data_IF_157936254884
#
_entry.id   IF_157936254884
#
_cell.length_a   1.000
_cell.length_b   1.000
_cell.length_c   1.000
_cell.angle_alpha   90.00
_cell.angle_beta   90.00
_cell.angle_gamma   90.00
#
_symmetry.space_group_name_H-M   'P 1'
#
loop_
_entity.id
_entity.type
_entity.pdbx_description
1 polymer ?
#
# COMPACT_ATOMS: atom_id res chain seq x y z
N UNK A 1 13.44 11.97 4.10
CA UNK A 1 12.30 11.17 3.26
C UNK A 1 12.07 10.26 4.01
N UNK A 2 10.66 9.73 4.68
CA UNK A 2 10.34 9.11 5.48
C UNK A 2 10.28 7.37 4.33
N UNK A 3 10.80 6.68 5.47
CA UNK A 3 10.89 5.22 4.95
C UNK A 3 9.68 4.45 4.45
N UNK A 4 9.50 3.65 3.66
CA UNK A 4 8.49 3.02 3.27
C UNK A 4 8.21 1.80 4.24
N UNK A 5 6.34 1.76 5.06
CA UNK A 5 6.54 0.71 6.37
C UNK A 5 5.61 -0.37 4.97
N UNK A 6 5.69 -1.60 5.61
CA UNK A 6 5.20 -2.40 5.24
C UNK A 6 4.07 -3.38 5.85
N UNK A 7 2.59 -3.58 5.57
CA UNK A 7 2.09 -3.99 6.54
C UNK A 7 1.46 -5.75 6.09
N UNK A 8 1.93 -6.81 7.01
CA UNK A 8 1.74 -8.04 6.12
C UNK A 8 0.14 -8.42 6.74
N UNK A 9 -0.38 -8.56 5.79
CA UNK A 9 -1.97 -8.98 6.38
C UNK A 9 -1.93 -10.88 6.02
N UNK A 10 -1.33 -11.23 5.83
CA UNK A 10 -1.01 -12.87 6.13
C UNK A 10 -1.29 -13.49 4.80
N UNK A 11 -1.87 -14.51 4.57
CA UNK A 11 -2.98 -15.18 3.96
C UNK A 11 -4.47 -14.65 3.80
N UNK A 12 -4.56 -14.15 2.42
CA UNK A 12 -5.62 -12.86 2.36
C UNK A 12 -6.51 -13.52 1.00
N UNK A 13 -7.95 -13.24 1.13
CA UNK A 13 -8.55 -14.19 0.37
C UNK A 13 -9.16 -12.74 -0.72
N UNK A 14 -9.63 -13.36 -2.11
CA UNK A 14 -9.41 -11.66 -2.68
C UNK A 14 -10.76 -12.51 -4.32
N UNK A 15 -11.76 -12.07 -4.62
CA UNK A 15 -12.89 -12.61 -5.78
C UNK A 15 -12.37 -13.63 -6.53
N UNK A 16 -11.27 -13.98 -6.81
CA UNK A 16 -10.36 -14.57 -7.67
C UNK A 16 -9.48 -15.40 -7.55
N UNK A 17 -9.50 -15.67 -5.83
CA UNK A 17 -8.52 -16.80 -4.58
C UNK A 17 -7.90 -16.20 -3.76
N UNK A 18 -6.72 -16.72 -3.39
CA UNK A 18 -6.34 -16.63 -2.21
C UNK A 18 -4.47 -16.01 -2.61
N UNK A 19 -4.33 -15.02 -2.17
CA UNK A 19 -3.10 -14.68 -1.75
C UNK A 19 -2.21 -15.06 -0.30
N UNK A 20 -0.80 -15.74 -0.75
CA UNK A 20 -0.11 -16.69 0.17
C UNK A 20 0.31 -15.87 1.59
N UNK A 21 0.83 -14.60 1.18
CA UNK A 21 1.48 -13.27 2.02
C UNK A 21 0.82 -12.29 0.96
N UNK A 22 -0.36 -11.28 1.59
CA UNK A 22 -0.71 -10.17 1.15
C UNK A 22 0.00 -9.25 1.86
N UNK A 23 0.89 -7.70 1.13
CA UNK A 23 1.73 -7.08 1.49
C UNK A 23 1.17 -5.54 0.94
N UNK A 24 0.56 -4.73 1.96
CA UNK A 24 0.50 -3.02 1.57
C UNK A 24 1.62 -2.73 1.79
N UNK A 25 2.34 -2.00 0.94
CA UNK A 25 3.44 -0.71 1.32
C UNK A 25 2.87 0.64 1.84
N UNK A 26 3.23 1.34 2.63
CA UNK A 26 2.48 2.89 2.39
C UNK A 26 3.56 3.83 3.50
N UNK A 27 3.06 5.12 3.65
CA UNK A 27 4.04 5.96 3.99
C UNK A 27 2.82 6.87 5.03
N UNK A 28 3.44 7.29 6.31
CA UNK A 28 2.33 8.55 6.86
C UNK A 28 3.41 9.30 7.04
N UNK A 29 2.74 10.65 6.98
CA UNK A 29 2.51 11.90 7.73
C UNK A 29 1.73 12.70 8.15
N UNK A 30 2.60 13.47 9.27
CA UNK A 30 1.71 14.46 10.04
C UNK A 30 1.52 13.67 11.63
N UNK A 31 0.89 13.85 12.19
CA UNK A 31 0.86 12.99 13.41
C UNK A 31 -0.58 12.29 13.96
N UNK A 32 -0.50 11.19 14.07
CA UNK A 32 -0.98 9.95 14.51
C UNK A 32 -2.19 10.53 15.40
N UNK A 33 -2.12 11.04 16.06
CA UNK A 33 -3.70 12.01 17.40
C UNK A 33 -4.60 12.62 16.26
N UNK A 34 -3.84 13.19 15.20
CA UNK A 34 -5.11 13.73 13.85
C UNK A 34 -5.83 12.84 13.31
N UNK A 35 -7.05 13.19 13.00
CA UNK A 35 -8.14 12.65 11.91
C UNK A 35 -7.14 11.74 10.83
N UNK A 36 -7.40 9.99 11.02
CA UNK A 36 -6.83 9.60 9.46
C UNK A 36 -7.35 10.06 8.34
N UNK A 37 -6.60 10.53 6.75
CA UNK A 37 -7.32 10.42 5.90
C UNK A 37 -6.23 9.32 4.87
N UNK A 38 -6.99 8.42 4.26
CA UNK A 38 -6.32 7.69 3.16
C UNK A 38 -6.24 8.05 1.76
N UNK A 39 -4.93 8.19 1.31
CA UNK A 39 -4.66 8.66 -0.30
C UNK A 39 -4.49 7.33 -0.90
N UNK A 40 -4.96 6.81 -1.65
CA UNK A 40 -4.61 5.99 -2.43
C UNK A 40 -4.13 5.94 -3.40
N UNK A 41 -2.90 5.28 -4.20
CA UNK A 41 -2.39 5.84 -5.11
C UNK A 41 -2.68 5.21 -6.71
N UNK A 42 -2.79 6.37 -7.61
CA UNK A 42 -3.26 5.65 -8.78
C UNK A 42 -2.56 4.75 -9.78
N UNK A 43 -2.63 4.34 -11.22
CA UNK A 43 -1.84 3.86 -11.84
C UNK A 43 -1.22 4.82 -12.92
N UNK A 44 -0.01 4.66 -12.57
CA UNK A 44 1.02 5.75 -12.88
C UNK A 44 1.57 5.47 -14.42
N UNK A 45 1.45 4.38 -15.10
CA UNK A 45 1.54 3.81 -16.48
C UNK A 45 3.38 3.89 -15.79
N UNK A 46 3.94 2.51 -16.46
CA UNK A 46 5.28 2.36 -16.70
C UNK A 46 5.85 3.41 -17.74
N UNK A 47 6.81 4.36 -17.25
CA UNK A 47 7.61 4.81 -18.01
C UNK A 47 9.34 3.99 -18.59
N UNK A 48 8.73 2.89 -19.06
CA UNK A 48 9.42 2.08 -19.84
C UNK A 48 9.52 2.74 -21.20
N UNK A 49 9.80 4.04 -22.07
CA UNK A 49 10.62 4.03 -23.31
C UNK A 49 11.82 3.09 -23.66
N UNK A 50 11.03 2.69 -24.64
CA UNK A 50 12.87 2.45 -25.93
C UNK A 50 12.79 3.48 -26.36
#
# INVERSE_FOLDING_TARGET
MSQPKFYHHGRFTVEGGTLPDAVTAYRTYGDPTNPCIVFPTCYGGRLDGK
#
